data_IF_400464871594
#
_entry.id   IF_400464871594
#
_cell.length_a   1.000
_cell.length_b   1.000
_cell.length_c   1.000
_cell.angle_alpha   90.00
_cell.angle_beta   90.00
_cell.angle_gamma   90.00
#
_symmetry.space_group_name_H-M   'P 1'
#
loop_
_entity.id
_entity.type
_entity.pdbx_description
1 polymer ?
#
# COMPACT_ATOMS: atom_id res chain seq x y z
N UNK A 1 -4.20 9.90 -3.97
CA UNK A 1 -3.79 8.61 -2.20
C UNK A 1 -3.20 7.58 -2.86
N UNK A 2 -3.40 6.93 -3.72
CA UNK A 2 -2.01 5.75 -4.44
C UNK A 2 -1.02 6.26 -4.55
N UNK A 3 -0.76 7.09 -5.15
CA UNK A 3 1.21 7.93 -5.87
C UNK A 3 1.54 7.66 -4.53
N UNK A 4 1.12 8.04 -3.39
CA UNK A 4 1.79 8.15 -2.02
C UNK A 4 2.21 6.65 -1.10
N UNK A 5 1.05 6.03 -1.15
CA UNK A 5 1.12 4.66 -0.98
C UNK A 5 2.53 3.36 -1.68
N UNK A 6 2.31 4.01 -3.19
CA UNK A 6 3.51 3.22 -3.92
C UNK A 6 4.67 3.82 -3.66
N UNK A 7 5.08 5.25 -2.88
CA UNK A 7 6.41 5.79 -2.84
C UNK A 7 6.81 5.32 -1.47
N UNK A 8 6.01 5.16 -0.53
CA UNK A 8 6.26 4.43 1.11
C UNK A 8 6.37 3.02 0.76
N UNK A 9 5.95 2.56 0.30
CA UNK A 9 6.00 1.26 -0.19
C UNK A 9 7.13 0.46 -0.75
N UNK A 10 7.76 1.62 -1.34
CA UNK A 10 8.54 1.43 -2.65
C UNK A 10 10.33 1.57 -1.34
N UNK A 11 10.45 2.95 -0.86
CA UNK A 11 11.26 3.42 0.08
C UNK A 11 11.56 2.14 1.33
N UNK A 12 10.42 1.70 1.94
CA UNK A 12 10.85 0.39 2.45
C UNK A 12 11.43 -0.60 1.89
N UNK A 13 10.93 -1.04 0.71
CA UNK A 13 11.28 -2.04 0.08
C UNK A 13 13.10 -1.77 -0.31
N UNK A 14 13.12 -0.60 -0.35
CA UNK A 14 14.69 -0.03 -0.81
C UNK A 14 16.03 -0.42 0.41
N UNK A 15 14.80 0.05 1.14
CA UNK A 15 15.75 0.18 2.89
C UNK A 15 16.49 -1.82 3.02
N UNK A 16 15.13 -2.22 2.82
CA UNK A 16 15.00 -3.67 3.15
C UNK A 16 16.15 -4.36 2.36
N UNK A 17 16.24 -4.25 1.03
CA UNK A 17 16.94 -4.72 0.07
C UNK A 17 18.45 -4.07 0.37
N UNK A 18 18.83 -3.13 0.47
CA UNK A 18 20.06 -2.26 0.78
C UNK A 18 20.46 -3.29 2.22
N UNK A 19 19.70 -3.26 3.28
CA UNK A 19 20.27 -4.02 4.50
C UNK A 19 20.57 -5.48 4.34
N UNK A 20 19.93 -6.17 3.63
CA UNK A 20 19.47 -7.26 3.38
C UNK A 20 21.42 -7.43 2.19
N UNK A 21 21.36 -6.99 1.62
CA UNK A 21 22.19 -6.91 0.63
C UNK A 21 23.99 -6.67 1.46
N UNK A 22 23.43 -5.93 1.85
CA UNK A 22 25.03 -5.15 2.62
C UNK A 22 25.64 -6.78 3.72
N UNK A 23 24.56 -7.01 4.57
CA UNK A 23 24.56 -7.85 5.72
C UNK A 23 24.85 -9.32 4.99
N UNK A 24 24.61 -9.60 3.62
CA UNK A 24 24.75 -11.02 2.96
C UNK A 24 26.22 -10.93 2.44
N UNK A 25 26.72 -9.35 2.12
CA UNK A 25 28.06 -8.95 1.74
C UNK A 25 28.78 -9.05 2.56
N UNK A 26 28.59 -8.91 4.04
CA UNK A 26 28.96 -8.32 5.13
C UNK A 26 29.87 -9.71 5.68
N UNK A 27 28.66 -10.76 5.67
CA UNK A 27 29.30 -12.37 6.29
C UNK A 27 29.72 -12.47 5.36
N UNK A 28 29.70 -13.08 4.35
CA UNK A 28 30.70 -13.57 3.67
C UNK A 28 31.85 -13.46 3.16
N UNK A 29 31.83 -12.09 3.20
CA UNK A 29 32.99 -11.07 3.12
C UNK A 29 33.98 -11.69 4.60
N UNK A 30 33.37 -11.82 5.47
CA UNK A 30 33.91 -11.98 6.83
C UNK A 30 34.52 -13.56 6.69
N UNK A 31 33.62 -14.09 6.48
CA UNK A 31 34.11 -15.59 6.41
C UNK A 31 35.04 -16.01 5.18
N UNK A 32 34.74 -15.18 4.09
CA UNK A 32 36.17 -15.06 2.90
C UNK A 32 37.57 -14.67 3.46
N UNK A 33 37.85 -13.66 4.60
CA UNK A 33 38.81 -13.69 5.02
C UNK A 33 39.03 -14.63 5.94
N UNK A 34 38.23 -14.93 6.99
CA UNK A 34 38.67 -15.71 7.99
C UNK A 34 39.46 -17.22 7.29
N UNK A 35 38.59 -17.68 6.16
CA UNK A 35 39.10 -18.57 5.58
C UNK A 35 40.75 -18.61 4.72
N UNK A 36 40.73 -17.26 4.25
CA UNK A 36 41.98 -17.05 3.37
C UNK A 36 42.99 -16.34 4.47
N UNK A 37 42.83 -16.61 5.69
CA UNK A 37 43.84 -16.19 6.65
C UNK A 37 44.31 -17.46 7.16
N UNK A 38 43.24 -18.38 7.36
CA UNK A 38 43.37 -19.87 8.21
C UNK A 38 43.95 -21.05 7.34
N UNK A 39 43.73 -21.16 5.26
CA UNK A 39 44.04 -22.22 4.41
C UNK A 39 44.98 -21.90 3.37
N UNK A 40 46.03 -20.57 3.56
CA UNK A 40 46.81 -20.23 2.61
C UNK A 40 45.96 -20.34 1.13
N UNK A 41 44.95 -19.76 0.50
CA UNK A 41 45.25 -19.27 -0.74
C UNK A 41 44.33 -20.10 -1.85
N UNK A 42 44.80 -22.03 -1.93
CA UNK A 42 44.08 -22.43 -3.42
C UNK A 42 43.47 -23.17 -3.10
N UNK A 43 41.95 -23.17 -2.03
CA UNK A 43 40.94 -23.43 -2.17
C UNK A 43 40.13 -23.18 -2.91
N UNK A 44 39.16 -23.99 -3.88
CA UNK A 44 38.31 -23.59 -4.94
C UNK A 44 36.94 -22.81 -4.43
N UNK A 45 36.46 -22.91 -3.36
CA UNK A 45 35.37 -22.38 -2.53
C UNK A 45 35.98 -20.98 -2.07
N UNK A 46 37.10 -20.80 -1.65
CA UNK A 46 37.57 -19.24 -1.69
C UNK A 46 37.24 -18.76 -2.98
N UNK A 47 37.68 -18.68 -4.43
CA UNK A 47 37.51 -18.32 -5.36
C UNK A 47 35.81 -18.19 -5.75
N UNK A 48 35.05 -19.08 -5.21
CA UNK A 48 33.52 -18.95 -5.71
C UNK A 48 33.25 -17.80 -4.27
N UNK A 49 33.51 -17.70 -2.92
CA UNK A 49 33.10 -16.70 -2.34
C UNK A 49 33.12 -15.60 -2.47
N UNK A 50 34.81 -15.56 -3.25
CA UNK A 50 35.04 -14.08 -3.80
C UNK A 50 34.50 -13.58 -4.69
N UNK A 51 34.03 -14.12 -5.82
CA UNK A 51 33.15 -13.73 -6.78
C UNK A 51 32.19 -13.12 -6.46
N UNK A 52 31.17 -14.21 -5.74
CA UNK A 52 29.82 -13.74 -5.28
C UNK A 52 29.91 -12.44 -4.09
N UNK A 53 31.03 -12.38 -3.48
CA UNK A 53 31.03 -10.49 -2.81
C UNK A 53 31.32 -9.93 -3.82
N UNK A 54 31.97 -10.15 -4.88
CA UNK A 54 32.23 -9.24 -6.03
C UNK A 54 31.17 -8.69 -6.86
N UNK A 55 30.06 -9.95 -7.23
CA UNK A 55 29.21 -9.58 -7.78
C UNK A 55 27.92 -8.77 -7.18
N UNK A 56 27.83 -8.99 -5.83
CA UNK A 56 27.22 -8.74 -4.92
C UNK A 56 27.33 -7.31 -4.47
N UNK A 57 28.34 -7.01 -4.47
CA UNK A 57 28.84 -5.13 -4.16
C UNK A 57 28.37 -4.93 -6.05
N UNK A 58 29.08 -5.10 -7.04
CA UNK A 58 28.61 -4.61 -7.78
C UNK A 58 27.13 -4.49 -8.19
N UNK A 59 26.60 -5.18 -7.63
CA UNK A 59 24.82 -5.02 -8.39
C UNK A 59 24.34 -3.71 -7.15
N UNK A 60 25.06 -4.07 -5.83
CA UNK A 60 24.46 -2.98 -5.14
C UNK A 60 25.08 -1.48 -5.48
N UNK A 61 26.11 -1.44 -6.00
CA UNK A 61 26.50 -0.16 -6.25
C UNK A 61 25.97 0.54 -7.87
N UNK A 62 25.56 -0.79 -8.34
CA UNK A 62 24.17 -0.45 -9.42
C UNK A 62 23.29 0.15 -9.52
N UNK A 63 22.51 -0.60 -8.09
CA UNK A 63 21.34 -0.07 -7.79
C UNK A 63 21.42 1.39 -6.99
N UNK A 64 22.51 2.30 -6.81
CA UNK A 64 22.58 3.40 -6.62
C UNK A 64 22.10 3.89 -7.90
N UNK A 65 22.78 3.57 -9.25
CA UNK A 65 22.38 4.76 -10.37
C UNK A 65 21.26 3.96 -11.14
N UNK A 66 20.42 3.14 -11.46
CA UNK A 66 19.51 3.14 -11.74
C UNK A 66 18.09 3.27 -11.26
N UNK A 67 18.03 3.16 -10.11
CA UNK A 67 16.95 3.85 -8.81
C UNK A 67 15.90 2.39 -9.24
N UNK A 68 15.86 1.53 -9.69
CA UNK A 68 14.74 0.53 -9.69
C UNK A 68 15.19 -0.64 -8.52
N UNK A 69 14.86 -0.64 -7.66
CA UNK A 69 15.09 -1.41 -6.90
C UNK A 69 14.46 -2.73 -7.23
N UNK A 70 13.33 -3.16 -7.95
CA UNK A 70 13.22 -4.46 -7.86
C UNK A 70 14.35 -5.52 -9.04
N UNK A 71 14.57 -4.41 -10.11
CA UNK A 71 15.86 -5.65 -10.64
C UNK A 71 17.29 -5.66 -10.07
N UNK A 72 17.34 -4.70 -9.14
CA UNK A 72 18.22 -5.52 -7.88
C UNK A 72 18.10 -6.57 -7.29
N UNK A 73 17.19 -6.52 -6.48
CA UNK A 73 16.40 -7.99 -5.87
C UNK A 73 16.56 -9.11 -6.72
N UNK A 74 15.88 -8.61 -7.79
CA UNK A 74 15.92 -9.95 -8.80
C UNK A 74 17.59 -10.40 -8.99
N UNK A 75 18.82 -9.80 -9.08
CA UNK A 75 19.88 -10.16 -9.88
C UNK A 75 20.47 -10.70 -8.44
N UNK A 76 20.14 -10.18 -7.04
CA UNK A 76 20.68 -10.92 -5.68
C UNK A 76 19.51 -11.99 -5.61
N UNK A 77 18.99 -12.30 -6.08
CA UNK A 77 18.47 -13.48 -5.66
C UNK A 77 19.09 -15.02 -6.63
N UNK A 78 19.13 -14.41 -8.17
CA UNK A 78 20.04 -14.61 -8.84
C UNK A 78 21.17 -15.46 -8.97
N UNK A 79 21.67 -14.34 -8.10
CA UNK A 79 23.64 -14.39 -8.31
C UNK A 79 23.94 -15.73 -6.78
N UNK A 80 22.55 -15.03 -5.49
CA UNK A 80 22.96 -16.32 -4.57
C UNK A 80 22.53 -17.21 -4.99
N UNK A 81 21.33 -17.91 -5.39
CA UNK A 81 20.84 -19.26 -6.23
C UNK A 81 22.22 -19.92 -6.87
N UNK A 82 23.02 -18.91 -8.09
CA UNK A 82 23.83 -19.66 -8.72
C UNK A 82 25.05 -19.53 -7.71
N UNK A 83 25.66 -19.14 -6.72
CA UNK A 83 26.56 -19.04 -5.88
C UNK A 83 26.27 -20.80 -4.71
N UNK A 84 24.85 -21.02 -4.37
CA UNK A 84 25.02 -22.43 -3.68
C UNK A 84 24.40 -22.89 -4.69
N UNK A 85 24.13 -22.88 -6.03
CA UNK A 85 24.16 -24.61 -6.93
C UNK A 85 25.73 -24.47 -7.25
N UNK A 86 27.06 -23.73 -7.28
CA UNK A 86 28.11 -24.45 -7.25
C UNK A 86 28.74 -24.83 -5.99
N UNK A 87 28.56 -24.08 -4.96
CA UNK A 87 28.82 -25.26 -3.24
C UNK A 87 28.45 -26.08 -3.39
N UNK A 88 27.19 -26.05 -3.52
CA UNK A 88 26.26 -27.31 -3.54
C UNK A 88 27.14 -28.34 -4.76
N UNK A 89 27.25 -28.64 -5.46
CA UNK A 89 28.02 -29.03 -6.54
C UNK A 89 29.52 -29.82 -6.35
N UNK A 90 30.22 -28.76 -5.70
CA UNK A 90 31.58 -28.96 -5.23
C UNK A 90 31.64 -29.97 -4.15
N UNK A 91 30.36 -30.13 -2.89
CA UNK A 91 30.70 -30.46 -2.17
C UNK A 91 29.64 -31.58 -2.17
N UNK A 92 29.37 -32.15 -3.12
CA UNK A 92 28.69 -33.67 -3.02
C UNK A 92 27.58 -33.51 -3.45
N UNK A 93 27.01 -32.67 -4.05
CA UNK A 93 25.51 -32.74 -4.66
C UNK A 93 24.49 -32.87 -3.82
N UNK A 94 23.73 -33.69 -3.70
CA UNK A 94 22.58 -33.55 -2.46
C UNK A 94 23.18 -34.74 -1.20
N UNK A 95 24.14 -34.89 -1.11
CA UNK A 95 25.11 -35.31 -0.16
C UNK A 95 25.22 -33.76 0.71
N UNK A 96 25.54 -32.86 -0.08
CA UNK A 96 26.08 -31.55 0.91
C UNK A 96 24.94 -31.52 1.38
N UNK A 97 25.23 -30.65 2.90
CA UNK A 97 24.27 -29.94 3.95
C UNK A 97 24.24 -28.57 3.25
N UNK A 98 24.73 -28.06 2.60
CA UNK A 98 24.49 -26.87 1.80
C UNK A 98 23.04 -26.96 1.06
N UNK A 99 22.66 -27.85 0.31
CA UNK A 99 21.34 -27.74 -0.06
C UNK A 99 20.24 -27.83 0.03
N UNK A 100 20.02 -28.04 1.66
CA UNK A 100 18.61 -27.12 2.69
C UNK A 100 18.81 -25.74 2.53
N UNK A 101 20.10 -24.94 2.44
CA UNK A 101 19.99 -23.51 2.16
C UNK A 101 19.03 -23.28 0.49
N UNK A 102 19.14 -23.85 -0.43
CA UNK A 102 18.48 -23.58 -1.20
C UNK A 102 16.82 -23.64 -0.84
N UNK A 103 15.88 -24.03 0.23
CA UNK A 103 14.84 -23.51 0.50
C UNK A 103 14.94 -22.50 0.91
N UNK A 104 15.71 -21.52 1.55
CA UNK A 104 16.07 -20.32 1.88
C UNK A 104 15.27 -19.46 0.65
N UNK A 105 15.61 -19.79 -0.39
CA UNK A 105 15.45 -18.69 -2.11
C UNK A 105 14.59 -18.73 -2.09
N UNK A 106 13.03 -19.42 -2.17
CA UNK A 106 11.65 -19.09 -2.13
C UNK A 106 11.52 -18.04 -1.30
N UNK A 107 11.41 -18.52 0.40
CA UNK A 107 11.27 -17.92 1.06
C UNK A 107 11.43 -16.56 1.06
N UNK A 108 13.02 -16.27 0.53
CA UNK A 108 13.56 -14.65 0.27
C UNK A 108 12.70 -13.80 -1.17
N UNK A 109 12.46 -15.16 -2.18
CA UNK A 109 11.42 -14.71 -2.91
C UNK A 109 9.59 -14.25 -3.03
N UNK A 110 9.16 -15.42 -1.93
CA UNK A 110 8.18 -14.91 -1.56
C UNK A 110 7.69 -13.52 -0.83
N UNK A 111 8.65 -13.18 -0.09
CA UNK A 111 9.01 -11.68 0.44
C UNK A 111 8.48 -10.48 -0.40
N UNK A 112 9.46 -10.67 -2.17
CA UNK A 112 8.76 -9.57 -2.79
C UNK A 112 7.34 -10.10 -3.52
N UNK A 113 7.08 -11.14 -4.24
CA UNK A 113 6.06 -11.60 -4.46
C UNK A 113 5.11 -13.15 -4.91
N UNK A 114 4.61 -12.96 -4.93
CA UNK A 114 3.65 -14.32 -4.63
C UNK A 114 4.11 -15.38 -5.93
N UNK A 115 4.01 -14.40 -7.01
CA UNK A 115 4.09 -15.02 -8.55
C UNK A 115 5.74 -15.23 -8.31
N UNK A 116 6.86 -14.51 -7.43
CA UNK A 116 8.31 -14.97 -7.71
C UNK A 116 8.75 -16.02 -6.92
N UNK A 117 8.07 -16.13 -5.63
CA UNK A 117 7.82 -17.29 -4.84
C UNK A 117 7.86 -18.57 -5.30
N UNK A 118 6.78 -18.71 -5.89
CA UNK A 118 6.31 -19.88 -6.76
C UNK A 118 6.91 -20.17 -7.82
N UNK A 119 7.55 -19.31 -8.62
CA UNK A 119 8.82 -19.62 -9.40
C UNK A 119 9.67 -20.01 -9.17
N UNK A 120 10.31 -19.77 -8.09
CA UNK A 120 11.68 -20.30 -7.32
C UNK A 120 11.89 -21.42 -6.16
N UNK A 121 10.24 -21.58 -6.11
CA UNK A 121 9.84 -22.95 -5.70
C UNK A 121 10.21 -24.17 -6.73
N UNK A 122 10.14 -24.12 -7.70
CA UNK A 122 9.76 -24.79 -8.76
C UNK A 122 11.34 -24.78 -9.70
N UNK A 123 11.83 -23.51 -9.11
CA UNK A 123 13.23 -23.63 -10.01
C UNK A 123 14.04 -24.68 -8.69
N UNK A 124 14.19 -24.18 -7.56
CA UNK A 124 14.40 -25.19 -6.48
C UNK A 124 14.06 -26.97 -6.65
N UNK A 125 12.96 -26.76 -7.04
CA UNK A 125 12.89 -28.61 -6.98
C UNK A 125 13.01 -29.23 -8.04
N UNK A 126 13.55 -28.75 -9.07
CA UNK A 126 13.72 -28.83 -10.20
C UNK A 126 14.66 -28.83 -10.53
N UNK A 127 16.20 -28.09 -9.48
CA UNK A 127 17.71 -28.44 -9.34
C UNK A 127 17.57 -29.61 -8.07
N UNK A 128 16.76 -29.88 -7.14
CA UNK A 128 16.67 -31.18 -6.57
C UNK A 128 16.82 -32.43 -7.09
N UNK A 129 15.63 -32.22 -8.29
CA UNK A 129 15.60 -33.54 -9.49
C UNK A 129 17.12 -33.86 -9.83
N UNK A 130 17.66 -32.35 -10.64
CA UNK A 130 18.72 -32.96 -11.55
C UNK A 130 20.26 -32.95 -10.97
N UNK A 131 20.14 -33.15 -9.62
CA UNK A 131 20.99 -32.91 -8.39
C UNK A 131 20.37 -34.65 -8.38
N UNK A 132 19.52 -35.39 -8.03
CA UNK A 132 18.79 -36.91 -8.00
C UNK A 132 19.67 -37.55 -9.23
N UNK A 133 18.89 -36.78 -10.64
CA UNK A 133 19.29 -37.50 -11.76
C UNK A 133 21.23 -37.74 -11.92
N UNK A 134 21.88 -36.50 -11.82
CA UNK A 134 23.44 -35.99 -12.37
C UNK A 134 24.02 -37.56 -11.07
N UNK A 135 23.39 -37.72 -9.50
CA UNK A 135 23.89 -38.15 -8.92
C UNK A 135 23.93 -40.10 -9.57
N UNK A 136 22.84 -40.39 -10.10
CA UNK A 136 22.69 -41.86 -10.76
C UNK A 136 23.64 -42.07 -11.98
N UNK A 137 24.32 -40.89 -12.54
CA UNK A 137 25.36 -40.98 -13.81
C UNK A 137 26.71 -40.59 -13.40
N UNK A 138 27.05 -40.47 -12.33
CA UNK A 138 28.31 -40.12 -11.39
C UNK A 138 28.93 -38.75 -11.99
N UNK A 139 28.31 -37.85 -12.38
CA UNK A 139 28.61 -36.96 -12.99
C UNK A 139 28.69 -35.84 -11.59
N UNK A 140 28.52 -35.67 -10.35
CA UNK A 140 28.67 -35.08 -9.34
C UNK A 140 30.54 -35.43 -8.92
N UNK A 141 31.48 -34.44 -8.75
CA UNK A 141 32.32 -34.91 -8.40
C UNK A 141 32.73 -35.42 -6.64
N UNK A 142 33.71 -36.16 -6.41
CA UNK A 142 33.89 -36.36 -5.31
C UNK A 142 34.01 -34.73 -4.51
N UNK A 143 33.45 -35.43 -3.11
CA UNK A 143 33.64 -33.89 -2.32
C UNK A 143 34.60 -33.38 -2.04
N UNK A 144 35.02 -32.00 -1.72
CA UNK A 144 36.33 -31.55 -1.67
C UNK A 144 36.51 -31.48 0.21
N UNK A 145 35.36 -31.60 0.52
CA UNK A 145 35.41 -31.58 2.18
C UNK A 145 35.87 -32.92 2.75
N UNK A 146 37.02 -32.98 3.34
CA UNK A 146 37.90 -34.47 3.49
C UNK A 146 36.50 -34.97 4.56
N UNK A 147 36.54 -36.51 4.96
CA UNK A 147 35.48 -36.86 5.84
C UNK A 147 35.42 -36.29 7.24
N UNK A 148 37.01 -36.38 7.04
CA UNK A 148 36.98 -35.70 9.01
C UNK A 148 37.01 -34.79 9.06
N UNK A 149 36.52 -33.90 8.28
CA UNK A 149 35.66 -32.58 8.70
C UNK A 149 34.57 -32.44 8.30
N UNK A 150 34.10 -33.40 7.33
CA UNK A 150 32.43 -33.38 7.13
C UNK A 150 31.31 -33.27 8.12
N UNK A 151 31.31 -33.89 9.34
CA UNK A 151 30.75 -33.95 10.33
C UNK A 151 30.46 -32.12 11.03
N UNK A 152 31.88 -31.71 11.05
CA UNK A 152 32.23 -30.30 11.40
C UNK A 152 30.88 -29.18 10.69
N UNK A 153 31.18 -29.26 9.15
CA UNK A 153 30.51 -28.77 8.09
C UNK A 153 29.46 -28.82 7.97
N UNK A 154 29.20 -29.93 8.11
CA UNK A 154 27.28 -30.52 7.99
C UNK A 154 26.81 -29.55 9.86
N UNK A 155 27.43 -29.89 10.35
CA UNK A 155 27.37 -28.92 11.62
C UNK A 155 27.11 -27.27 11.82
N UNK A 156 28.06 -26.49 11.20
CA UNK A 156 28.02 -25.75 10.62
C UNK A 156 27.27 -24.97 9.92
N UNK A 157 26.96 -25.35 8.60
CA UNK A 157 25.84 -25.42 7.54
C UNK A 157 24.40 -25.67 8.58
N UNK A 158 24.07 -26.52 8.79
CA UNK A 158 22.88 -26.75 9.35
C UNK A 158 22.05 -25.96 10.47
N UNK A 159 23.45 -25.49 11.36
CA UNK A 159 23.03 -24.17 12.15
C UNK A 159 23.14 -23.02 11.63
N UNK A 160 23.74 -22.80 10.15
CA UNK A 160 23.48 -21.05 9.77
C UNK A 160 22.12 -21.49 8.74
N UNK A 161 21.76 -22.68 8.17
CA UNK A 161 19.91 -22.68 7.71
C UNK A 161 19.47 -22.13 8.88
N UNK A 162 19.64 -22.82 10.36
CA UNK A 162 18.19 -22.70 11.01
C UNK A 162 18.19 -21.37 11.47
N UNK A 163 19.55 -20.75 11.78
CA UNK A 163 19.72 -19.38 12.09
C UNK A 163 19.21 -18.23 10.79
N UNK A 164 19.21 -18.50 9.73
CA UNK A 164 18.50 -17.81 8.51
C UNK A 164 17.22 -18.10 8.65
N UNK A 165 16.61 -19.11 8.31
CA UNK A 165 15.12 -18.94 8.53
C UNK A 165 14.24 -18.55 10.02
N UNK A 166 15.22 -18.23 10.90
CA UNK A 166 14.74 -18.04 12.18
C UNK A 166 14.67 -16.46 11.71
N UNK A 167 15.81 -15.92 11.66
CA UNK A 167 16.11 -14.27 10.99
C UNK A 167 15.15 -14.33 10.14
N UNK A 168 14.96 -14.78 8.90
CA UNK A 168 13.59 -14.44 7.60
C UNK A 168 12.13 -14.62 8.48
N UNK A 169 11.83 -15.55 9.10
CA UNK A 169 10.71 -15.65 9.96
C UNK A 169 10.32 -14.64 10.89
N UNK A 170 11.53 -14.20 11.30
CA UNK A 170 11.36 -12.99 12.23
C UNK A 170 10.54 -11.39 11.87
N UNK A 171 11.69 -11.40 10.45
CA UNK A 171 11.85 -10.15 9.72
C UNK A 171 10.81 -9.98 8.84
N UNK A 172 9.79 -11.45 8.47
CA UNK A 172 8.18 -11.59 7.58
C UNK A 172 7.45 -11.02 8.83
N UNK A 173 7.26 -11.72 9.59
CA UNK A 173 6.05 -11.78 10.88
C UNK A 173 6.24 -9.83 11.42
N UNK A 174 7.30 -9.35 11.47
CA UNK A 174 7.68 -8.19 12.05
C UNK A 174 7.44 -7.10 11.03
N UNK A 175 7.31 -7.13 9.41
CA UNK A 175 6.98 -6.19 8.64
C UNK A 175 5.13 -6.59 8.36
N UNK A 176 4.60 -7.86 8.74
CA UNK A 176 3.30 -8.40 8.50
C UNK A 176 2.14 -7.54 9.47
N UNK A 177 3.08 -7.73 10.96
CA UNK A 177 2.43 -6.85 12.05
C UNK A 177 2.37 -5.43 11.55
N UNK A 178 3.37 -4.89 11.28
CA UNK A 178 3.12 -3.41 11.07
C UNK A 178 2.46 -2.72 9.92
N UNK A 179 1.98 -4.01 9.14
CA UNK A 179 0.99 -3.46 7.89
C UNK A 179 -0.55 -3.97 8.76
N UNK A 180 -0.54 -4.90 9.29
CA UNK A 180 -1.81 -5.07 9.67
C UNK A 180 -2.60 -3.72 10.86
N UNK A 181 -1.14 -3.59 11.43
CA UNK A 181 -2.14 -2.72 12.72
C UNK A 181 -2.14 -1.21 12.01
N UNK A 182 -1.46 -1.09 10.33
CA UNK A 182 -1.51 0.41 9.88
C UNK A 182 -3.09 0.24 8.94
N UNK A 183 -3.33 -0.61 8.62
CA UNK A 183 -4.61 -1.37 7.92
C UNK A 183 -5.90 -0.97 9.13
N UNK A 184 -5.56 -1.31 10.34
CA UNK A 184 -6.44 -1.48 11.49
C UNK A 184 -7.06 0.04 11.66
N UNK A 185 -5.97 1.51 12.15
CA UNK A 185 -6.20 2.66 12.24
C UNK A 185 -6.67 3.14 10.77
N UNK A 186 -6.29 2.87 9.65
CA UNK A 186 -6.68 3.31 8.92
C UNK A 186 -8.05 3.25 8.52
N UNK A 187 -8.83 2.17 8.81
CA UNK A 187 -9.73 0.96 9.20
C UNK A 187 -10.95 2.24 10.35
N UNK A 188 -9.89 1.98 11.13
CA UNK A 188 -10.74 2.96 12.37
C UNK A 188 -10.99 4.41 12.66
N UNK A 189 -10.41 5.16 11.19
CA UNK A 189 -10.25 6.81 10.74
C UNK A 189 -11.68 6.61 9.86
N UNK A 190 -11.51 5.72 9.12
CA UNK A 190 -12.45 5.85 8.21
C UNK A 190 -14.39 5.27 8.49
N UNK A 191 -14.27 4.67 9.94
CA UNK A 191 -15.20 4.47 10.71
C UNK A 191 -15.82 5.80 11.47
N UNK A 192 -14.98 6.30 12.24
CA UNK A 192 -14.89 7.63 12.52
C UNK A 192 -15.46 8.79 11.77
N UNK A 193 -15.47 8.69 11.09
CA UNK A 193 -16.09 9.61 9.91
C UNK A 193 -16.56 9.71 9.42
N UNK A 194 -17.46 7.93 8.92
CA UNK A 194 -18.28 7.67 8.38
C UNK A 194 -19.49 8.15 9.40
N UNK A 195 -18.97 7.78 11.06
CA UNK A 195 -20.10 7.71 11.44
C UNK A 195 -20.37 9.30 11.84
N UNK A 196 -19.61 10.22 11.90
CA UNK A 196 -19.62 11.96 11.55
C UNK A 196 -20.32 12.09 11.15
N UNK A 197 -20.11 11.46 9.56
CA UNK A 197 -21.11 12.32 8.34
C UNK A 197 -22.70 11.88 8.88
N UNK A 198 -23.03 10.61 9.40
CA UNK A 198 -24.18 10.23 9.83
C UNK A 198 -24.80 10.81 10.47
N UNK A 199 -24.03 11.30 11.89
CA UNK A 199 -24.66 12.26 12.90
C UNK A 199 -25.19 13.50 12.09
N UNK A 200 -24.33 13.96 11.52
CA UNK A 200 -24.13 15.03 10.56
C UNK A 200 -25.94 14.75 9.66
N UNK A 201 -25.35 14.02 9.02
CA UNK A 201 -26.51 13.79 8.14
C UNK A 201 -28.31 13.98 9.01
N UNK A 202 -28.13 12.82 9.69
CA UNK A 202 -28.94 13.12 10.64
C UNK A 202 -29.63 13.86 11.18
N UNK A 203 -28.28 15.04 11.83
CA UNK A 203 -29.13 16.49 12.39
C UNK A 203 -29.91 17.23 11.26
N UNK A 204 -29.30 17.06 9.89
CA UNK A 204 -29.75 17.75 8.90
C UNK A 204 -31.10 17.41 8.21
N UNK A 205 -31.03 15.96 8.12
CA UNK A 205 -32.89 15.11 8.20
C UNK A 205 -34.09 15.65 9.05
N UNK A 206 -33.37 15.67 10.10
CA UNK A 206 -34.56 15.78 11.76
C UNK A 206 -34.18 17.40 12.15
N UNK A 207 -33.89 18.50 11.33
CA UNK A 207 -33.87 19.94 11.38
C UNK A 207 -35.60 20.00 11.06
N UNK A 208 -36.09 20.68 11.73
CA UNK A 208 -37.69 21.18 11.40
C UNK A 208 -37.56 22.37 10.05
N UNK A 209 -36.34 23.24 9.90
CA UNK A 209 -35.63 24.18 8.93
C UNK A 209 -35.87 23.60 7.70
N UNK A 210 -36.29 24.26 6.66
CA UNK A 210 -35.83 23.96 5.31
C UNK A 210 -34.31 24.32 5.00
N UNK A 211 -33.39 23.22 4.53
CA UNK A 211 -32.13 23.23 4.09
C UNK A 211 -31.55 22.77 2.80
N UNK A 212 -30.86 23.64 1.88
CA UNK A 212 -30.73 23.07 0.62
C UNK A 212 -29.04 23.75 0.64
N UNK A 213 -28.30 23.15 -0.09
CA UNK A 213 -27.24 23.03 -0.99
C UNK A 213 -27.32 23.40 -2.28
N UNK A 214 -27.51 25.34 -2.85
CA UNK A 214 -27.28 25.35 -4.16
C UNK A 214 -26.32 25.68 -4.87
N UNK A 215 -25.63 25.26 -6.09
CA UNK A 215 -24.50 25.92 -6.85
C UNK A 215 -24.87 27.50 -6.84
N UNK A 216 -23.57 27.76 -6.81
CA UNK A 216 -23.95 29.90 -6.68
C UNK A 216 -23.95 30.56 -8.33
N UNK A 217 -23.41 29.89 -9.39
CA UNK A 217 -23.66 30.44 -10.47
C UNK A 217 -25.01 29.61 -11.33
N UNK A 218 -25.54 28.74 -11.12
CA UNK A 218 -27.00 28.26 -11.83
C UNK A 218 -28.24 28.01 -11.13
N UNK A 219 -27.64 28.62 -9.60
CA UNK A 219 -29.15 28.26 -8.58
C UNK A 219 -30.03 27.15 -8.85
N UNK A 220 -28.97 26.19 -9.22
CA UNK A 220 -29.61 25.00 -8.84
C UNK A 220 -29.52 24.17 -7.81
N UNK A 221 -30.52 23.78 -6.82
CA UNK A 221 -30.79 22.84 -6.27
C UNK A 221 -29.57 21.55 -6.43
N UNK A 222 -28.35 21.42 -5.46
CA UNK A 222 -27.47 20.17 -5.28
C UNK A 222 -28.14 19.17 -4.47
N UNK A 223 -28.51 19.43 -3.56
CA UNK A 223 -29.06 18.62 -2.40
C UNK A 223 -30.24 19.44 -1.60
N UNK A 224 -30.93 18.63 -0.53
CA UNK A 224 -31.81 19.12 0.48
C UNK A 224 -32.35 18.33 1.10
N UNK A 225 -33.18 18.74 2.74
CA UNK A 225 -32.89 17.57 3.69
C UNK A 225 -34.66 17.49 3.32
N UNK A 226 -35.60 16.66 3.91
CA UNK A 226 -36.94 16.02 3.90
C UNK A 226 -37.88 17.08 4.24
N UNK A 227 -37.35 17.52 4.78
CA UNK A 227 -38.57 19.01 5.27
C UNK A 227 -39.10 19.46 4.23
N UNK A 228 -38.41 19.50 3.22
CA UNK A 228 -39.11 20.00 1.78
C UNK A 228 -40.28 19.47 1.50
N UNK A 229 -40.59 17.95 1.90
CA UNK A 229 -41.62 17.26 1.32
C UNK A 229 -42.87 17.43 2.06
N UNK A 230 -42.39 18.07 3.62
CA UNK A 230 -43.49 17.95 4.84
C UNK A 230 -43.69 19.38 4.69
N UNK A 231 -43.33 20.27 4.51
CA UNK A 231 -43.52 21.84 4.55
C UNK A 231 -44.33 22.20 2.90
N UNK A 232 -44.05 21.48 1.86
CA UNK A 232 -44.08 21.96 0.73
C UNK A 232 -44.67 20.96 -0.26
N UNK A 233 -44.75 19.94 -0.19
CA UNK A 233 -45.39 19.05 -0.51
C UNK A 233 -44.87 18.32 -1.69
N UNK A 234 -43.91 19.10 -1.75
CA UNK A 234 -42.60 17.99 -3.02
C UNK A 234 -42.06 17.16 -2.87
N UNK A 235 -42.00 15.95 -3.71
CA UNK A 235 -40.70 14.81 -3.75
C UNK A 235 -39.76 15.35 -3.67
N UNK A 236 -38.67 15.21 -3.20
CA UNK A 236 -37.10 15.16 -3.03
C UNK A 236 -36.41 15.30 -4.40
N UNK A 237 -36.66 13.90 -5.30
CA UNK A 237 -36.08 14.25 -6.73
C UNK A 237 -37.08 15.13 -7.50
N UNK A 238 -38.08 15.77 -7.45
CA UNK A 238 -38.68 16.64 -7.73
C UNK A 238 -37.87 18.77 -8.24
N UNK A 239 -37.25 18.74 -6.91
CA UNK A 239 -36.94 19.89 -6.30
C UNK A 239 -35.17 19.61 -6.68
N UNK A 240 -34.50 18.22 -6.47
CA UNK A 240 -33.52 18.05 -7.19
C UNK A 240 -32.61 18.46 -8.08
N UNK A 241 -31.58 19.21 -8.42
CA UNK A 241 -31.20 19.43 -9.63
C UNK A 241 -32.31 20.69 -10.16
N UNK A 242 -33.60 21.29 -10.14
CA UNK A 242 -34.35 22.26 -9.69
C UNK A 242 -33.79 23.16 -9.97
N UNK A 243 -34.16 24.57 -10.64
CA UNK A 243 -34.20 25.85 -10.17
C UNK A 243 -34.29 26.30 -8.85
N UNK A 244 -33.89 27.04 -8.18
CA UNK A 244 -34.16 27.38 -6.82
C UNK A 244 -35.90 28.71 -7.06
N UNK A 245 -35.30 29.30 -7.56
CA UNK A 245 -36.20 30.61 -8.11
C UNK A 245 -37.74 30.06 -8.36
N UNK A 246 -37.67 28.84 -9.14
CA UNK A 246 -38.76 27.75 -9.47
C UNK A 246 -40.04 28.01 -8.21
N UNK A 247 -39.50 27.81 -7.29
CA UNK A 247 -40.47 27.42 -6.19
C UNK A 247 -40.58 28.86 -5.38
N UNK A 248 -40.08 30.22 -5.47
CA UNK A 248 -40.15 30.96 -5.31
C UNK A 248 -41.31 31.88 -5.47
N UNK A 249 -42.70 32.63 -5.20
CA UNK A 249 -43.47 33.37 -5.73
C UNK A 249 -42.61 34.60 -6.50
N UNK A 250 -43.16 34.90 -8.06
CA UNK A 250 -42.55 35.75 -8.08
C UNK A 250 -42.89 37.46 -7.86
N UNK A 251 -42.47 38.23 -7.74
CA UNK A 251 -42.47 39.54 -6.89
C UNK A 251 -41.31 40.50 -7.37
N UNK A 252 -41.72 41.90 -6.97
CA UNK A 252 -40.14 42.79 -7.13
C UNK A 252 -39.27 42.25 -6.80
N UNK A 253 -39.39 41.97 -5.19
CA UNK A 253 -38.45 41.50 -4.18
C UNK A 253 -37.39 40.43 -5.29
N UNK A 254 -37.85 39.70 -5.67
CA UNK A 254 -37.54 37.96 -6.04
C UNK A 254 -36.30 38.59 -6.88
N UNK A 255 -36.42 39.66 -7.90
CA UNK A 255 -35.00 39.86 -8.98
C UNK A 255 -34.23 40.23 -8.56
N UNK A 256 -34.56 40.58 -7.01
CA UNK A 256 -33.27 41.20 -6.41
C UNK A 256 -32.44 40.44 -5.40
N UNK A 257 -33.20 39.08 -5.60
CA UNK A 257 -32.48 37.79 -4.67
C UNK A 257 -31.87 37.32 -5.49
N UNK A 258 -31.93 37.02 -7.00
CA UNK A 258 -31.39 35.89 -7.72
C UNK A 258 -29.80 36.74 -7.64
N UNK A 259 -29.74 37.87 -7.71
CA UNK A 259 -28.21 39.17 -8.53
C UNK A 259 -27.81 39.10 -7.45
N UNK A 260 -28.15 39.11 -6.11
CA UNK A 260 -27.44 39.06 -4.50
C UNK A 260 -26.88 37.89 -4.62
N UNK A 261 -27.70 36.61 -4.56
CA UNK A 261 -27.14 35.02 -4.74
C UNK A 261 -26.08 34.99 -5.37
N UNK A 262 -25.93 35.18 -6.61
CA UNK A 262 -24.95 34.80 -7.25
C UNK A 262 -24.15 35.93 -7.11
N UNK A 263 -24.12 37.19 -6.59
CA UNK A 263 -22.77 38.25 -6.24
C UNK A 263 -22.10 37.84 -4.67
N UNK A 264 -22.80 37.00 -4.13
CA UNK A 264 -22.56 36.11 -2.74
C UNK A 264 -21.08 36.03 -2.85
N UNK A 265 -20.12 36.90 -1.76
CA UNK A 265 -18.60 36.37 -1.22
C UNK A 265 -18.74 35.08 -0.21
N UNK A 266 -17.73 34.45 -0.49
CA UNK A 266 -17.46 33.18 0.63
C UNK A 266 -17.86 33.80 1.77
N UNK A 267 -18.05 32.79 2.77
CA UNK A 267 -18.14 33.26 4.34
C UNK A 267 -19.11 34.08 4.44
N UNK A 268 -20.15 34.71 3.60
CA UNK A 268 -20.76 35.98 3.61
C UNK A 268 -21.99 35.68 4.12
N UNK A 269 -22.62 36.04 5.09
CA UNK A 269 -23.92 35.48 5.47
C UNK A 269 -25.11 36.70 4.72
N UNK A 270 -26.13 36.06 4.13
CA UNK A 270 -27.21 36.88 3.43
C UNK A 270 -28.63 36.08 3.91
N UNK A 271 -29.07 37.26 4.82
CA UNK A 271 -30.41 36.97 5.30
C UNK A 271 -31.35 37.44 3.87
N UNK A 272 -32.59 37.10 3.80
CA UNK A 272 -33.15 37.59 2.70
C UNK A 272 -35.03 36.89 3.23
N UNK A 273 -36.73 37.31 2.90
CA UNK A 273 -37.57 36.63 3.08
C UNK A 273 -38.23 36.21 2.23
N UNK A 274 -38.99 34.97 1.58
CA UNK A 274 -40.06 34.79 0.04
C UNK A 274 -40.98 34.24 0.87
N UNK A 275 -41.48 34.32 -0.07
CA UNK A 275 -42.94 33.22 -0.24
C UNK A 275 -42.44 31.94 -1.17
N UNK A 276 -42.61 30.83 -0.35
CA UNK A 276 -42.52 29.67 -0.91
C UNK A 276 -43.85 29.09 -1.61
N UNK A 277 -43.82 28.76 -3.02
CA UNK A 277 -45.01 27.78 -3.36
C UNK A 277 -44.67 26.62 -2.83
N UNK A 278 -45.97 25.78 -2.13
CA UNK A 278 -46.18 24.81 -2.25
C UNK A 278 -46.66 24.24 -3.39
N UNK A 279 -46.90 22.60 -3.78
CA UNK A 279 -47.32 21.64 -4.57
C UNK A 279 -48.95 21.75 -4.64
N UNK A 280 -49.18 22.30 -3.70
CA UNK A 280 -51.06 23.01 -3.46
C UNK A 280 -51.00 23.96 -4.29
N UNK A 281 -50.29 24.54 -4.71
CA UNK A 281 -50.23 26.36 -4.83
C UNK A 281 -50.16 27.32 -3.31
N UNK A 282 -50.19 26.81 -2.41
CA UNK A 282 -50.36 27.54 -1.10
C UNK A 282 -48.73 28.41 -1.10
N UNK A 283 -48.66 30.00 -0.86
CA UNK A 283 -47.97 30.43 -0.81
C UNK A 283 -47.23 30.47 1.22
N UNK A 284 -46.43 30.07 1.54
CA UNK A 284 -46.01 30.68 3.11
C UNK A 284 -44.45 30.86 3.12
N UNK A 285 -44.72 31.67 4.02
CA UNK A 285 -43.33 33.01 4.15
C UNK A 285 -42.50 32.30 4.88
N UNK A 286 -41.03 32.45 4.53
CA UNK A 286 -39.94 31.67 5.06
C UNK A 286 -38.96 32.45 5.25
N UNK A 287 -37.97 33.05 6.55
CA UNK A 287 -36.85 33.99 6.57
C UNK A 287 -35.81 32.42 6.44
N UNK A 288 -34.92 32.75 4.81
CA UNK A 288 -33.73 32.36 4.92
C UNK A 288 -32.66 33.37 5.53
N UNK A 289 -31.62 32.14 5.61
CA UNK A 289 -30.05 32.45 5.94
C UNK A 289 -29.36 31.27 4.29
N UNK A 290 -28.49 32.48 4.24
CA UNK A 290 -27.65 31.53 3.14
C UNK A 290 -26.01 32.11 3.20
N UNK A 291 -25.29 31.55 3.23
CA UNK A 291 -23.87 31.07 3.38
C UNK A 291 -23.12 30.85 2.04
N UNK A 292 -22.41 31.30 1.38
CA UNK A 292 -21.20 31.01 0.12
C UNK A 292 -20.02 30.39 0.69
N UNK A 293 -20.19 29.02 0.07
CA UNK A 293 -18.94 28.56 0.22
C UNK A 293 -18.33 27.45 -0.62
N UNK A 294 -16.64 27.94 -0.99
CA UNK A 294 -16.40 27.13 -2.55
C UNK A 294 -17.19 26.92 -3.58
N UNK A 295 -18.14 28.17 -3.93
CA UNK A 295 -18.74 28.02 -4.67
C UNK A 295 -20.25 27.56 -5.11
N UNK A 296 -20.65 26.97 -3.77
CA UNK A 296 -21.79 26.42 -3.34
C UNK A 296 -22.39 27.35 -2.19
N UNK A 297 -24.40 27.71 -2.16
CA UNK A 297 -25.01 28.59 -1.16
C UNK A 297 -25.30 27.40 -0.26
N UNK A 298 -25.01 27.39 1.63
CA UNK A 298 -25.66 26.94 2.11
C UNK A 298 -26.73 27.44 2.95
N UNK A 299 -28.02 26.83 2.52
CA UNK A 299 -29.30 28.21 2.76
C UNK A 299 -30.01 27.40 3.64
N UNK A 300 -30.24 27.89 4.68
CA UNK A 300 -32.05 27.59 5.45
C UNK A 300 -32.40 28.58 5.69
N UNK A 301 -33.95 28.02 5.95
CA UNK A 301 -35.07 28.72 6.18
C UNK A 301 -35.99 28.44 7.39
N UNK A 302 -36.59 29.42 7.95
CA UNK A 302 -37.36 29.10 9.11
C UNK A 302 -38.73 29.57 8.76
N UNK A 303 -39.99 29.06 8.90
CA UNK A 303 -41.30 29.65 9.00
C UNK A 303 -41.34 30.43 9.84
N UNK A 304 -41.94 31.86 9.70
CA UNK A 304 -42.52 32.79 11.30
C UNK A 304 -43.54 32.19 11.45
N UNK A 305 -43.44 31.94 13.24
CA UNK A 305 -44.44 31.15 13.62
C UNK A 305 -45.20 32.61 14.39
N UNK A 306 -46.54 32.82 13.70
CA UNK A 306 -47.44 33.23 14.26
C UNK A 306 -47.76 32.94 15.77
#
# INVERSE_FOLDING_TARGET
MSRNIYKDLLDRQTKVTKITGYTVVGVFSLTYLILKFQYEFNHPLLSIIGVFVLLNLLNLLVSALHRKIYITYQLLIILTYLFMLSISFLTGGLTSPVIFILAVIPVAAYSTSKKQGILWSFICVLTSLIFLWAHGYDIIPVSIVSDSHLLTFSFVSLFFYVSLVIIMSFLINKSSFAAHRKSDRESKELQEKTARLENLTTLLNYSNDLMCIIDQKSLVIDDLNPVYKLHLGYELSEVRKSDFLKYIKEDESTKSIEDRLKSLKDDVVFEFSCIMLGKDGVGKQFNWMAIAKNGKIHASARTESK
#
